data_IF_058330952125
#
_entry.id   IF_058330952125
#
_cell.length_a   1.000
_cell.length_b   1.000
_cell.length_c   1.000
_cell.angle_alpha   90.00
_cell.angle_beta   90.00
_cell.angle_gamma   90.00
#
_symmetry.space_group_name_H-M   'P 1'
#
loop_
_entity.id
_entity.type
_entity.pdbx_description
1 polymer ?
#
# COMPACT_ATOMS: atom_id res chain seq x y z
N UNK A 1 6.36 2.71 23.55
CA UNK A 1 6.94 1.93 22.43
C UNK A 1 8.30 2.47 22.34
N UNK A 2 9.68 2.66 22.54
CA UNK A 2 11.12 2.77 22.10
C UNK A 2 10.92 2.37 20.67
N UNK A 3 11.87 3.44 19.83
CA UNK A 3 12.28 3.25 18.90
C UNK A 3 13.75 3.65 18.42
N UNK A 4 14.38 2.47 18.08
CA UNK A 4 15.80 2.98 18.13
C UNK A 4 16.09 2.18 16.77
N UNK A 5 16.88 3.71 16.29
CA UNK A 5 17.55 3.54 14.74
C UNK A 5 19.21 3.47 14.58
N UNK A 6 19.77 2.18 14.06
CA UNK A 6 20.89 2.02 14.03
C UNK A 6 21.37 2.18 12.28
N UNK A 7 21.97 3.28 12.37
CA UNK A 7 22.52 2.78 10.89
C UNK A 7 24.16 2.16 10.77
N UNK A 8 24.03 0.91 9.67
CA UNK A 8 24.82 0.23 9.40
C UNK A 8 25.57 0.20 7.99
N UNK A 9 26.57 0.97 7.46
CA UNK A 9 26.92 0.74 6.01
C UNK A 9 26.95 -0.10 5.40
N UNK A 10 26.97 -1.52 6.14
CA UNK A 10 27.84 -2.88 5.60
C UNK A 10 26.15 -3.02 5.30
N UNK A 11 25.24 -2.97 5.41
CA UNK A 11 23.59 -3.32 4.86
C UNK A 11 23.48 -2.88 3.76
N UNK A 12 23.17 -3.98 2.87
CA UNK A 12 23.07 -3.69 1.41
C UNK A 12 20.96 -3.03 1.37
N UNK A 13 20.30 -3.16 2.37
CA UNK A 13 18.81 -3.23 2.34
C UNK A 13 17.95 -2.29 4.09
N UNK A 14 17.19 -2.52 3.75
CA UNK A 14 16.34 -2.14 5.24
C UNK A 14 16.28 -3.00 6.10
N UNK A 15 17.00 -3.20 7.04
CA UNK A 15 16.46 -4.42 7.86
C UNK A 15 15.46 -3.72 9.39
N UNK A 16 14.70 -4.31 10.21
CA UNK A 16 13.75 -4.18 11.31
C UNK A 16 14.06 -5.04 11.92
N UNK A 17 14.24 -4.84 13.08
CA UNK A 17 14.30 -5.56 14.26
C UNK A 17 13.57 -5.73 15.45
N UNK A 18 12.05 -6.33 15.70
CA UNK A 18 11.15 -5.83 16.79
C UNK A 18 11.35 -6.74 17.61
N UNK A 19 11.61 -5.76 19.21
CA UNK A 19 11.85 -7.35 20.05
C UNK A 19 10.37 -6.65 20.99
N UNK A 20 9.93 -7.86 21.60
CA UNK A 20 8.60 -7.60 22.35
C UNK A 20 8.36 -9.05 23.29
N UNK A 21 8.02 -8.71 24.49
CA UNK A 21 7.90 -9.57 25.46
C UNK A 21 6.15 -10.70 25.59
N UNK A 22 5.52 -10.20 24.58
CA UNK A 22 4.19 -11.00 24.15
C UNK A 22 4.04 -10.19 22.88
N UNK A 23 2.81 -11.46 22.46
CA UNK A 23 2.20 -10.91 21.15
C UNK A 23 0.92 -9.88 21.60
N UNK A 24 0.88 -8.89 20.89
CA UNK A 24 -0.37 -8.20 21.14
C UNK A 24 -0.99 -7.90 19.97
N UNK A 25 -2.26 -7.28 19.83
CA UNK A 25 -2.96 -6.42 18.64
C UNK A 25 -1.62 -5.40 17.91
N UNK A 26 -2.03 -4.24 19.01
CA UNK A 26 -0.79 -3.20 18.17
C UNK A 26 0.47 -3.64 17.66
N UNK A 27 1.21 -4.72 17.92
CA UNK A 27 2.40 -5.19 17.57
C UNK A 27 1.58 -6.08 16.07
N UNK A 28 0.73 -6.89 15.57
CA UNK A 28 0.12 -7.50 14.91
C UNK A 28 -0.22 -6.42 14.21
N UNK A 29 -0.67 -5.22 14.27
CA UNK A 29 -0.81 -4.47 13.22
C UNK A 29 0.34 -3.41 12.83
N UNK A 30 1.31 -3.58 13.47
CA UNK A 30 2.75 -2.54 13.03
C UNK A 30 3.52 -3.81 12.48
N UNK A 31 3.57 -5.13 12.23
CA UNK A 31 3.98 -6.11 11.63
C UNK A 31 3.28 -5.63 10.25
N UNK A 32 2.07 -5.50 10.47
CA UNK A 32 1.43 -5.86 8.85
C UNK A 32 1.31 -4.59 8.25
N UNK A 33 1.76 -3.61 8.89
CA UNK A 33 1.98 -2.12 8.05
C UNK A 33 3.20 -2.10 7.63
N UNK A 34 4.20 -2.62 8.47
CA UNK A 34 5.18 -2.94 7.64
C UNK A 34 5.83 -4.26 6.42
N UNK A 35 5.10 -5.18 6.90
CA UNK A 35 4.89 -6.16 5.27
C UNK A 35 3.87 -5.52 4.04
N UNK A 36 3.07 -4.40 4.75
CA UNK A 36 2.43 -3.91 3.44
C UNK A 36 3.07 -2.59 2.77
N UNK A 37 4.17 -2.05 3.33
CA UNK A 37 5.13 -1.22 2.39
C UNK A 37 6.19 -1.80 1.25
N UNK A 38 5.64 -2.74 1.33
CA UNK A 38 6.72 -3.42 -0.19
C UNK A 38 5.92 -3.81 -0.56
N UNK A 39 4.52 -3.67 -1.02
CA UNK A 39 3.06 -3.79 -2.01
C UNK A 39 3.27 -3.25 -3.19
N UNK A 40 3.46 -3.58 -3.96
CA UNK A 40 2.75 -3.38 -5.85
C UNK A 40 1.21 -3.58 -6.31
N UNK A 41 1.18 -3.11 -6.75
CA UNK A 41 -0.01 -2.91 -6.88
C UNK A 41 0.16 -2.95 -9.20
N UNK A 42 -0.29 -4.36 -9.60
CA UNK A 42 -0.30 -4.50 -10.92
C UNK A 42 -1.39 -3.57 -11.63
N UNK A 43 -0.99 -2.77 -12.38
CA UNK A 43 -1.48 -1.97 -13.21
C UNK A 43 -1.49 -1.96 -14.63
N UNK A 44 -2.25 -1.16 -15.30
CA UNK A 44 -2.23 -1.26 -17.16
C UNK A 44 -1.76 0.19 -17.40
N UNK A 45 -0.80 0.44 -17.87
CA UNK A 45 -0.34 1.93 -18.68
C UNK A 45 -1.53 2.75 -19.53
N UNK A 46 -1.75 3.61 -19.83
CA UNK A 46 -2.17 4.13 -21.37
C UNK A 46 -1.50 3.66 -22.43
N UNK A 47 -0.22 2.73 -22.07
CA UNK A 47 0.71 2.40 -23.78
C UNK A 47 0.00 0.38 -23.56
N UNK A 48 -0.86 -0.31 -22.64
CA UNK A 48 -1.25 -1.08 -22.40
C UNK A 48 -0.47 -2.06 -22.05
N UNK A 49 0.57 -1.85 -21.53
CA UNK A 49 1.63 -2.36 -20.71
C UNK A 49 1.14 -2.72 -19.30
N UNK A 50 1.84 -3.66 -18.80
CA UNK A 50 1.64 -4.27 -17.54
C UNK A 50 2.83 -3.67 -16.57
N UNK A 51 2.34 -3.11 -15.49
CA UNK A 51 3.19 -1.80 -14.75
C UNK A 51 2.46 -2.54 -13.22
N UNK A 52 3.75 -2.49 -12.78
CA UNK A 52 3.43 -2.39 -11.12
C UNK A 52 3.71 -1.33 -10.34
N UNK A 53 3.03 -0.89 -9.50
CA UNK A 53 3.38 0.67 -8.61
C UNK A 53 2.98 0.39 -7.55
N UNK A 54 4.08 0.67 -6.37
CA UNK A 54 4.41 0.80 -5.14
C UNK A 54 3.35 1.49 -4.85
N UNK A 55 2.55 0.78 -3.17
CA UNK A 55 0.84 1.49 -3.09
C UNK A 55 1.42 2.62 -2.23
N UNK A 56 2.37 2.84 -2.01
CA UNK A 56 2.87 4.32 -1.43
C UNK A 56 2.82 5.31 -2.35
N UNK A 57 3.13 4.55 -3.86
CA UNK A 57 2.56 6.26 -4.85
C UNK A 57 1.21 6.47 -5.08
N UNK A 58 0.47 5.93 -4.60
CA UNK A 58 -0.82 6.24 -4.72
C UNK A 58 -1.63 6.82 -4.17
N UNK A 59 -2.15 7.83 -4.91
CA UNK A 59 -2.72 9.15 -4.35
C UNK A 59 -4.46 8.68 -3.79
N UNK A 60 -4.94 8.10 -4.81
CA UNK A 60 -6.59 7.58 -3.95
C UNK A 60 -6.90 6.33 -5.63
N UNK A 61 -8.01 5.87 -4.96
CA UNK A 61 -8.10 4.75 -6.43
C UNK A 61 -9.63 4.68 -6.73
N UNK A 62 -10.05 4.97 -8.01
CA UNK A 62 -11.61 5.47 -8.14
C UNK A 62 -11.95 4.47 -9.00
N UNK A 63 -13.59 4.15 -8.96
CA UNK A 63 -14.20 3.33 -10.30
C UNK A 63 -14.92 4.32 -10.92
N UNK A 64 -14.66 4.21 -12.24
CA UNK A 64 -15.20 5.13 -13.31
C UNK A 64 -15.48 3.60 -13.99
N UNK A 65 -16.90 3.96 -14.28
CA UNK A 65 -17.63 2.55 -15.91
C UNK A 65 -16.85 1.89 -15.74
N UNK A 66 -17.35 0.84 -14.44
CA UNK A 66 -16.83 -0.41 -14.21
C UNK A 66 -15.25 -0.64 -14.15
N UNK A 67 -14.35 0.23 -14.59
CA UNK A 67 -13.53 0.13 -14.72
C UNK A 67 -12.73 0.76 -13.10
N UNK A 68 -11.68 0.38 -12.99
CA UNK A 68 -10.81 0.82 -11.56
C UNK A 68 -9.54 1.59 -11.93
N UNK A 69 -9.52 3.19 -11.75
CA UNK A 69 -7.89 3.64 -11.75
C UNK A 69 -7.77 4.23 -10.90
N UNK A 70 -6.10 3.99 -10.54
CA UNK A 70 -5.21 4.28 -9.64
C UNK A 70 -4.36 5.83 -9.92
N UNK A 71 -4.44 6.60 -9.30
CA UNK A 71 -4.33 8.22 -9.38
C UNK A 71 -2.97 8.20 -8.17
N UNK A 72 -1.85 8.28 -8.96
CA UNK A 72 -0.33 8.96 -8.36
C UNK A 72 -0.36 10.47 -9.18
N UNK A 73 0.79 10.85 -8.59
CA UNK A 73 0.98 12.56 -8.90
C UNK A 73 1.28 12.91 -10.23
N UNK A 74 1.76 12.02 -11.09
CA UNK A 74 2.30 12.70 -12.30
C UNK A 74 1.00 11.64 -13.51
N UNK A 75 0.94 10.33 -13.31
CA UNK A 75 0.04 9.62 -13.68
C UNK A 75 -1.37 9.00 -13.42
N UNK A 76 -2.25 8.28 -14.34
CA UNK A 76 -3.43 7.63 -13.90
C UNK A 76 -2.88 6.10 -14.55
N UNK A 77 -3.13 5.49 -13.87
CA UNK A 77 -3.23 3.83 -14.25
C UNK A 77 -4.21 2.67 -14.21
N UNK A 78 -4.66 2.17 -15.24
CA UNK A 78 -6.19 1.28 -14.72
C UNK A 78 -5.61 -0.10 -14.09
N UNK A 79 -6.08 -0.26 -12.69
CA UNK A 79 -5.58 -1.39 -12.19
C UNK A 79 -6.27 -3.19 -13.15
N UNK A 80 -6.48 -3.82 -12.64
CA UNK A 80 -6.01 -5.56 -13.23
C UNK A 80 -7.56 -5.61 -12.37
N UNK A 81 -7.60 -5.47 -11.26
CA UNK A 81 -8.64 -5.39 -10.07
C UNK A 81 -9.24 -4.58 -9.63
N UNK A 82 -10.95 -5.14 -9.33
CA UNK A 82 -12.07 -4.18 -9.18
C UNK A 82 -11.58 -3.48 -7.66
N UNK A 83 -12.47 -2.15 -7.81
CA UNK A 83 -12.55 -1.70 -6.44
C UNK A 83 -12.80 -2.64 -5.53
N UNK A 84 -13.93 -3.60 -5.57
CA UNK A 84 -14.72 -4.11 -4.21
C UNK A 84 -13.11 -5.22 -4.15
N UNK A 85 -12.06 -5.82 -5.21
CA UNK A 85 -11.35 -7.00 -4.92
C UNK A 85 -10.18 -6.01 -4.06
N UNK A 86 -10.03 -4.68 -4.24
CA UNK A 86 -8.58 -4.07 -3.48
C UNK A 86 -9.23 -3.60 -2.11
N UNK A 87 -10.26 -3.80 -2.10
CA UNK A 87 -10.87 -3.54 -0.77
C UNK A 87 -10.96 -4.70 0.17
N UNK A 88 -10.80 -5.52 -0.46
CA UNK A 88 -10.77 -6.99 0.75
C UNK A 88 -8.86 -7.95 0.66
N UNK A 89 -8.33 -6.95 -0.03
CA UNK A 89 -6.90 -7.11 0.10
C UNK A 89 -6.40 -6.74 1.63
N UNK A 90 -6.19 -7.69 2.14
CA UNK A 90 -5.33 -7.48 3.05
C UNK A 90 -4.24 -6.41 2.95
N UNK A 91 -4.80 -5.06 2.62
CA UNK A 91 -3.88 -3.67 2.74
C UNK A 91 -4.23 -2.98 4.15
N UNK A 92 -4.15 -3.68 5.27
CA UNK A 92 -4.97 -3.38 6.36
C UNK A 92 -4.55 -1.56 6.92
N UNK A 93 -4.17 -0.74 6.53
CA UNK A 93 -3.64 0.36 6.59
C UNK A 93 -3.51 1.09 5.46
N UNK A 94 -3.29 0.71 4.18
CA UNK A 94 -3.55 2.06 3.38
C UNK A 94 -4.24 2.82 2.30
N UNK A 95 -5.98 1.63 2.68
CA UNK A 95 -6.93 2.62 1.89
C UNK A 95 -7.86 2.84 3.05
N UNK A 96 -8.68 3.66 2.97
CA UNK A 96 -9.73 4.28 3.94
C UNK A 96 -10.82 4.74 2.51
N UNK A 97 -12.42 4.01 2.95
CA UNK A 97 -13.30 4.08 1.81
C UNK A 97 -13.83 5.91 2.11
N UNK A 98 -13.35 6.84 1.10
CA UNK A 98 -13.46 8.17 1.49
C UNK A 98 -15.33 8.36 0.70
N UNK A 99 -15.53 7.43 -0.62
CA UNK A 99 -17.14 7.92 -1.34
C UNK A 99 -17.78 6.46 -1.31
N UNK A 100 -18.60 5.90 -2.03
CA UNK A 100 -19.19 5.15 -2.74
C UNK A 100 -17.94 4.04 -3.65
N UNK A 101 -17.19 5.16 -4.41
CA UNK A 101 -16.36 4.35 -5.86
C UNK A 101 -14.99 4.85 -5.58
N UNK A 102 -14.87 5.72 -4.48
CA UNK A 102 -13.32 6.32 -3.93
C UNK A 102 -12.32 5.32 -2.96
N UNK A 103 -10.94 5.45 -2.97
CA UNK A 103 -10.52 4.93 -1.77
C UNK A 103 -8.98 5.98 -1.51
N UNK A 104 -9.06 6.33 -0.63
CA UNK A 104 -7.56 7.39 -0.10
C UNK A 104 -6.53 6.39 0.65
N UNK A 105 -5.39 6.66 0.70
CA UNK A 105 -4.34 6.68 1.60
C UNK A 105 -4.92 7.02 2.66
N UNK A 106 -4.65 6.08 4.00
CA UNK A 106 -4.99 6.11 5.46
C UNK A 106 -3.65 6.61 6.03
N UNK A 107 -2.74 6.85 5.44
CA UNK A 107 -1.15 8.05 5.34
C UNK A 107 -0.85 9.09 4.74
N UNK A 108 -0.64 10.25 4.89
CA UNK A 108 -0.25 11.13 3.86
C UNK A 108 1.24 10.84 3.31
#
# INVERSE_FOLDING_TARGET
MLINLEKNVNLKDIEVLIKYASMNPTLNRLITLLKSMNRELKCISNENNQIWISVLDIYYVESVDKKTYVYCDKAVYRSSFSIYKLQHIPLPVLFSRFHRFSLVPAFP
#
